data_IF_495285225844
#
_entry.id   IF_495285225844
#
_cell.length_a   1.000
_cell.length_b   1.000
_cell.length_c   1.000
_cell.angle_alpha   90.00
_cell.angle_beta   90.00
_cell.angle_gamma   90.00
#
_symmetry.space_group_name_H-M   'P 1'
#
loop_
_entity.id
_entity.type
_entity.pdbx_description
1 polymer ?
#
# COMPACT_ATOMS: atom_id res chain seq x y z
N UNK A 1 36.08 38.36 -13.92
CA UNK A 1 37.13 38.09 -15.26
C UNK A 1 37.06 36.29 -14.74
N UNK A 2 36.61 36.05 -15.04
CA UNK A 2 36.09 35.26 -17.10
C UNK A 2 34.59 34.89 -17.27
N UNK A 3 34.15 35.63 -17.94
CA UNK A 3 32.85 35.20 -18.99
C UNK A 3 33.89 33.97 -19.91
N UNK A 4 32.59 33.75 -20.26
CA UNK A 4 32.06 32.84 -21.96
C UNK A 4 31.29 31.80 -22.28
N UNK A 5 30.04 32.18 -22.83
CA UNK A 5 29.55 31.26 -23.61
C UNK A 5 28.83 30.04 -22.55
N UNK A 6 27.84 29.59 -22.87
CA UNK A 6 26.66 30.19 -24.48
C UNK A 6 25.19 29.55 -24.28
N UNK A 7 24.46 30.93 -24.28
CA UNK A 7 22.97 30.33 -24.41
C UNK A 7 22.67 29.18 -25.74
N UNK A 8 21.95 28.47 -26.01
CA UNK A 8 21.23 27.65 -27.19
C UNK A 8 19.47 27.65 -26.98
N UNK A 9 18.87 28.72 -27.15
CA UNK A 9 17.41 28.94 -26.95
C UNK A 9 17.66 28.33 -28.12
N UNK A 10 16.62 27.39 -28.09
CA UNK A 10 16.68 26.40 -29.82
C UNK A 10 14.52 26.80 -30.01
N UNK A 11 14.00 28.32 -30.46
CA UNK A 11 12.68 28.53 -30.57
C UNK A 11 12.08 28.20 -31.86
N UNK A 12 11.78 26.88 -31.86
CA UNK A 12 10.90 26.62 -33.07
C UNK A 12 10.09 27.28 -33.74
N UNK A 13 9.33 28.46 -33.88
CA UNK A 13 8.39 29.29 -34.46
C UNK A 13 8.25 28.20 -35.64
N UNK A 14 7.08 28.08 -35.39
CA UNK A 14 5.91 27.33 -36.69
C UNK A 14 5.13 27.83 -36.40
N UNK A 15 4.85 29.29 -37.85
CA UNK A 15 3.53 29.50 -38.45
C UNK A 15 1.74 29.00 -37.93
N UNK A 16 1.56 30.29 -37.79
CA UNK A 16 0.36 30.42 -37.87
C UNK A 16 -0.43 29.96 -39.51
N UNK A 17 -1.42 29.50 -39.19
CA UNK A 17 -2.83 29.44 -40.41
C UNK A 17 -3.92 29.50 -39.59
N UNK A 18 -4.82 30.14 -39.71
CA UNK A 18 -6.29 30.52 -38.98
C UNK A 18 -6.78 30.44 -40.03
N UNK A 19 -7.27 28.87 -40.42
CA UNK A 19 -8.46 28.95 -41.91
C UNK A 19 -9.48 28.69 -40.64
N UNK A 20 -10.58 29.89 -40.35
CA UNK A 20 -12.23 30.06 -40.07
C UNK A 20 -13.06 29.79 -41.26
N UNK A 21 -13.60 28.36 -41.23
CA UNK A 21 -14.81 27.79 -42.40
C UNK A 21 -15.90 27.72 -41.05
N UNK A 22 -16.64 28.16 -41.79
CA UNK A 22 -18.70 28.53 -40.66
C UNK A 22 -18.61 27.32 -40.31
N UNK A 23 -18.92 26.67 -39.10
CA UNK A 23 -20.24 25.77 -38.75
C UNK A 23 -20.80 25.30 -39.80
N UNK A 24 -21.85 24.43 -40.53
CA UNK A 24 -22.97 23.95 -40.61
C UNK A 24 -24.17 23.79 -39.92
N UNK A 25 -25.25 23.63 -39.63
CA UNK A 25 -26.25 23.07 -38.87
C UNK A 25 -26.08 22.19 -38.77
N UNK A 26 -26.40 21.45 -37.58
CA UNK A 26 -26.76 20.06 -36.80
C UNK A 26 -28.19 19.66 -37.73
N UNK A 27 -28.22 18.74 -38.74
CA UNK A 27 -29.56 18.20 -38.86
C UNK A 27 -29.74 17.34 -37.88
N UNK A 28 -31.34 16.57 -37.79
CA UNK A 28 -31.84 16.02 -37.18
C UNK A 28 -31.42 14.62 -36.55
N UNK A 29 -30.97 13.90 -35.64
CA UNK A 29 -30.25 12.45 -35.76
C UNK A 29 -31.91 11.86 -36.06
N UNK A 30 -32.66 11.41 -36.73
CA UNK A 30 -33.56 10.41 -37.43
C UNK A 30 -32.64 9.64 -38.49
N UNK A 31 -32.78 8.46 -38.95
CA UNK A 31 -32.55 7.42 -40.33
C UNK A 31 -31.62 6.87 -40.04
N UNK A 32 -30.64 6.30 -39.10
CA UNK A 32 -29.63 5.17 -40.41
C UNK A 32 -29.40 4.21 -38.64
N UNK A 33 -30.35 3.44 -38.34
CA UNK A 33 -30.94 2.06 -37.79
C UNK A 33 -31.97 1.21 -38.45
N UNK A 34 -31.63 1.11 -39.50
CA UNK A 34 -32.43 -0.04 -40.19
C UNK A 34 -31.40 -1.17 -40.59
N UNK A 35 -31.67 -2.05 -39.92
CA UNK A 35 -31.03 -3.39 -39.57
C UNK A 35 -30.58 -3.67 -38.07
N UNK A 36 -31.38 -4.65 -37.74
CA UNK A 36 -31.20 -5.68 -36.38
C UNK A 36 -32.67 -6.12 -35.64
N UNK A 37 -33.65 -5.38 -35.99
CA UNK A 37 -35.13 -5.88 -35.36
C UNK A 37 -36.04 -7.07 -36.59
N UNK A 38 -34.98 -8.49 -36.74
CA UNK A 38 -36.48 -9.06 -37.27
C UNK A 38 -36.15 -10.65 -36.31
N UNK A 39 -37.29 -10.81 -35.57
CA UNK A 39 -36.28 -12.15 -34.87
C UNK A 39 -37.09 -12.24 -33.39
N UNK A 40 -38.76 -11.06 -33.19
CA UNK A 40 -39.26 -11.38 -32.08
C UNK A 40 -40.55 -12.32 -31.93
N UNK A 41 -40.49 -13.46 -32.09
CA UNK A 41 -41.40 -14.68 -31.58
C UNK A 41 -41.93 -14.39 -29.97
N UNK A 42 -43.51 -13.93 -30.21
CA UNK A 42 -43.91 -13.83 -28.87
C UNK A 42 -43.78 -15.21 -28.26
N UNK A 43 -42.57 -14.82 -26.93
CA UNK A 43 -43.19 -16.17 -25.89
C UNK A 43 -43.74 -15.68 -24.27
N UNK A 44 -44.89 -16.02 -23.93
CA UNK A 44 -45.32 -15.20 -22.37
C UNK A 44 -44.57 -15.36 -21.63
N UNK A 45 -44.08 -13.92 -20.96
CA UNK A 45 -43.83 -13.90 -19.15
C UNK A 45 -44.60 -14.78 -18.65
N UNK A 46 -44.52 -16.46 -18.11
CA UNK A 46 -44.94 -17.06 -16.90
C UNK A 46 -44.05 -17.37 -16.04
N UNK A 47 -43.57 -16.96 -14.44
CA UNK A 47 -43.48 -17.70 -13.64
C UNK A 47 -41.56 -16.69 -13.75
N UNK A 48 -41.30 -16.12 -13.28
CA UNK A 48 -39.78 -16.08 -12.56
C UNK A 48 -40.81 -15.69 -10.98
N UNK A 49 -40.38 -16.75 -10.20
CA UNK A 49 -40.38 -16.76 -8.99
C UNK A 49 -38.96 -15.60 -8.37
N UNK A 50 -40.01 -14.94 -7.12
CA UNK A 50 -39.26 -13.75 -6.76
C UNK A 50 -37.57 -14.25 -6.37
N UNK A 51 -36.53 -13.67 -5.70
CA UNK A 51 -35.00 -13.99 -6.00
C UNK A 51 -35.58 -13.94 -4.02
N UNK A 52 -35.38 -15.46 -3.55
CA UNK A 52 -35.25 -15.76 -2.71
C UNK A 52 -33.87 -15.06 -1.71
N UNK A 53 -34.59 -13.83 -1.14
CA UNK A 53 -33.30 -13.24 0.16
C UNK A 53 -32.91 -14.01 0.64
N UNK A 54 -31.64 -14.67 0.46
CA UNK A 54 -30.95 -15.08 1.21
C UNK A 54 -30.49 -14.39 2.37
N UNK A 55 -30.85 -14.47 3.95
CA UNK A 55 -30.15 -13.28 4.67
C UNK A 55 -28.75 -13.96 4.76
N UNK A 56 -27.82 -12.79 4.97
CA UNK A 56 -26.16 -13.29 5.11
C UNK A 56 -26.17 -14.29 6.31
N UNK A 57 -25.99 -15.53 5.84
CA UNK A 57 -25.64 -16.29 6.79
C UNK A 57 -24.39 -15.69 7.50
N UNK A 58 -24.66 -16.45 9.10
CA UNK A 58 -23.51 -16.43 9.85
C UNK A 58 -22.07 -17.23 9.04
N UNK A 59 -20.93 -16.92 9.62
CA UNK A 59 -19.97 -17.64 8.48
C UNK A 59 -19.98 -19.42 9.29
N UNK A 60 -19.80 -19.91 8.13
CA UNK A 60 -19.79 -21.43 8.53
C UNK A 60 -18.72 -21.78 9.45
N UNK A 61 -18.45 -22.44 9.86
CA UNK A 61 -16.93 -22.74 10.88
C UNK A 61 -16.58 -23.75 9.70
N UNK A 62 -15.04 -23.56 9.64
CA UNK A 62 -14.37 -24.46 8.65
C UNK A 62 -14.51 -25.69 9.11
N UNK A 63 -14.22 -26.83 7.77
CA UNK A 63 -14.70 -28.28 8.37
C UNK A 63 -13.31 -28.79 8.47
N UNK A 64 -12.82 -30.11 8.89
CA UNK A 64 -11.58 -30.45 9.30
C UNK A 64 -10.71 -30.03 8.00
N UNK A 65 -11.57 -30.48 6.72
CA UNK A 65 -10.82 -30.88 6.14
C UNK A 65 -10.05 -29.70 5.16
N UNK A 66 -11.05 -28.26 5.36
CA UNK A 66 -10.69 -26.91 5.69
C UNK A 66 -9.49 -26.86 6.13
N UNK A 67 -9.39 -27.19 7.50
CA UNK A 67 -8.51 -27.08 8.20
C UNK A 67 -7.13 -27.18 7.77
N UNK A 68 -7.11 -28.46 7.32
CA UNK A 68 -5.88 -29.54 6.82
C UNK A 68 -5.24 -28.89 5.88
N UNK A 69 -6.09 -28.71 4.64
CA UNK A 69 -5.53 -27.49 3.50
C UNK A 69 -4.91 -26.46 4.06
N UNK A 70 -5.29 -25.61 4.63
CA UNK A 70 -4.87 -23.98 5.26
C UNK A 70 -3.79 -24.39 6.04
N UNK A 71 -3.28 -25.51 6.37
CA UNK A 71 -2.08 -25.71 7.77
C UNK A 71 -1.10 -25.72 6.36
N UNK A 72 -1.49 -27.16 5.45
CA UNK A 72 -0.43 -27.48 4.53
C UNK A 72 -0.26 -26.18 3.42
N UNK A 73 -1.35 -25.40 3.55
CA UNK A 73 -0.88 -24.19 2.49
C UNK A 73 0.33 -23.02 3.01
N UNK A 74 -0.16 -23.27 4.75
CA UNK A 74 0.79 -22.14 5.56
C UNK A 74 2.12 -22.87 5.21
N UNK A 75 2.45 -24.13 5.40
CA UNK A 75 3.64 -24.87 5.55
C UNK A 75 4.24 -24.61 4.51
N UNK A 76 3.41 -24.86 3.45
CA UNK A 76 4.34 -24.49 2.14
C UNK A 76 5.06 -23.44 1.37
N UNK A 77 3.88 -22.11 2.15
CA UNK A 77 4.39 -21.12 2.11
C UNK A 77 5.65 -20.18 2.99
N UNK A 78 5.39 -21.00 3.94
CA UNK A 78 6.69 -21.00 4.80
C UNK A 78 7.73 -21.61 4.65
N UNK A 79 7.82 -23.21 4.10
CA UNK A 79 9.16 -23.53 3.46
C UNK A 79 9.37 -22.46 1.77
N UNK A 80 8.58 -22.30 1.48
CA UNK A 80 8.83 -21.19 0.44
C UNK A 80 9.84 -19.41 0.81
N UNK A 81 9.28 -19.29 2.01
CA UNK A 81 9.32 -18.13 2.44
C UNK A 81 11.38 -18.53 3.51
N UNK A 82 11.57 -19.35 3.74
CA UNK A 82 12.45 -19.89 4.21
C UNK A 82 13.57 -20.07 3.31
N UNK A 83 13.10 -20.79 2.21
CA UNK A 83 14.20 -21.22 1.09
C UNK A 83 14.86 -19.81 0.46
N UNK A 84 14.06 -18.86 -0.19
CA UNK A 84 14.54 -17.37 0.32
C UNK A 84 15.49 -16.07 0.28
N UNK A 85 14.68 -17.02 2.18
CA UNK A 85 15.46 -16.49 3.07
C UNK A 85 17.22 -16.79 3.12
N UNK A 86 17.30 -18.81 2.70
CA UNK A 86 18.68 -19.02 2.78
C UNK A 86 19.38 -18.61 1.60
N UNK A 87 18.63 -18.12 0.39
CA UNK A 87 19.10 -17.91 -0.62
C UNK A 87 19.77 -16.41 -0.17
N UNK A 88 18.99 -15.46 0.50
CA UNK A 88 19.61 -14.00 0.68
C UNK A 88 20.93 -14.38 1.65
N UNK A 89 20.59 -15.07 3.15
CA UNK A 89 21.98 -15.24 3.10
C UNK A 89 23.29 -15.99 2.75
N UNK A 90 23.07 -16.32 1.62
CA UNK A 90 24.07 -17.35 0.95
C UNK A 90 24.65 -16.16 -0.04
N UNK A 91 23.75 -15.64 -0.46
CA UNK A 91 24.25 -14.01 -1.55
C UNK A 91 24.82 -12.93 -0.49
N UNK A 92 24.13 -12.56 0.86
CA UNK A 92 25.42 -11.71 1.77
C UNK A 92 25.86 -12.20 2.30
N UNK A 93 27.00 -13.69 2.16
CA UNK A 93 28.05 -14.26 2.49
C UNK A 93 29.31 -14.22 1.40
N UNK A 94 28.74 -14.04 0.07
CA UNK A 94 29.21 -14.02 -0.85
C UNK A 94 29.79 -12.29 -1.25
N UNK A 95 29.03 -11.53 -0.12
CA UNK A 95 29.22 -10.47 -1.00
C UNK A 95 27.96 -9.44 -1.54
N UNK A 96 27.15 -10.41 -2.42
CA UNK A 96 26.10 -9.95 -3.31
C UNK A 96 24.97 -9.11 -2.31
N UNK A 97 25.15 -7.95 -2.29
CA UNK A 97 24.16 -7.38 -1.42
C UNK A 97 23.19 -6.90 -2.09
N UNK A 98 22.61 -6.93 -3.38
CA UNK A 98 21.77 -6.70 -4.33
C UNK A 98 20.94 -7.74 -4.12
N UNK A 99 21.31 -8.85 -4.27
CA UNK A 99 20.91 -10.07 -4.65
C UNK A 99 20.70 -10.56 -3.63
N UNK A 100 21.38 -10.28 -2.08
CA UNK A 100 20.49 -10.65 -1.30
C UNK A 100 19.37 -9.95 -0.41
N UNK A 101 19.45 -8.79 -1.04
CA UNK A 101 18.56 -7.87 -0.67
C UNK A 101 17.45 -8.24 -1.65
N UNK A 102 16.97 -8.79 -2.90
CA UNK A 102 15.89 -9.36 -3.17
C UNK A 102 15.40 -10.37 -2.67
N UNK A 103 16.22 -11.48 -2.21
CA UNK A 103 15.80 -13.18 -1.69
C UNK A 103 15.66 -12.56 -0.66
N UNK A 104 15.71 -12.04 0.54
CA UNK A 104 15.05 -11.48 2.01
C UNK A 104 13.95 -10.80 1.98
N UNK A 105 13.71 -9.60 0.57
CA UNK A 105 13.00 -9.02 0.03
C UNK A 105 11.38 -9.77 0.07
N UNK A 106 11.47 -11.02 -0.85
CA UNK A 106 10.93 -12.17 -1.24
C UNK A 106 10.34 -12.71 -0.01
N UNK A 107 11.17 -13.45 0.99
CA UNK A 107 11.16 -14.32 1.90
C UNK A 107 10.39 -13.49 2.99
N UNK A 108 10.20 -12.11 2.89
CA UNK A 108 9.15 -11.58 3.95
C UNK A 108 7.66 -11.30 3.46
N UNK A 109 8.15 -11.10 1.95
CA UNK A 109 6.77 -10.66 1.47
C UNK A 109 5.94 -12.44 1.35
N UNK A 110 6.73 -12.95 1.25
CA UNK A 110 5.70 -14.57 1.28
C UNK A 110 5.07 -15.05 2.08
N UNK A 111 6.07 -14.81 3.25
CA UNK A 111 5.10 -15.38 4.85
C UNK A 111 5.37 -13.89 5.76
N UNK A 112 5.00 -13.07 5.32
CA UNK A 112 4.71 -11.50 6.32
C UNK A 112 4.20 -11.68 7.66
N UNK A 113 3.63 -13.44 8.18
CA UNK A 113 3.32 -13.45 9.43
C UNK A 113 4.20 -14.05 10.20
N UNK A 114 5.54 -14.72 9.57
CA UNK A 114 6.46 -15.32 10.44
C UNK A 114 7.44 -13.44 11.24
N UNK A 115 7.54 -13.40 11.96
CA UNK A 115 7.69 -12.18 12.64
C UNK A 115 9.36 -12.26 12.35
N UNK A 116 9.96 -13.45 12.85
CA UNK A 116 11.56 -13.35 13.02
C UNK A 116 12.03 -13.10 11.89
N UNK A 117 11.37 -13.81 10.42
CA UNK A 117 11.83 -13.64 9.21
C UNK A 117 11.76 -12.12 9.00
N UNK A 118 11.02 -11.32 9.11
CA UNK A 118 10.14 -9.99 9.24
C UNK A 118 11.03 -9.22 9.46
N UNK A 119 11.27 -9.35 10.57
CA UNK A 119 11.84 -8.20 11.47
C UNK A 119 13.92 -8.48 10.78
N UNK A 120 14.10 -9.32 10.79
CA UNK A 120 15.58 -9.60 10.49
C UNK A 120 15.61 -9.07 8.95
N UNK A 121 15.04 -9.40 8.16
CA UNK A 121 14.62 -8.97 6.62
C UNK A 121 14.84 -6.81 6.85
N UNK A 122 13.48 -6.39 7.56
CA UNK A 122 13.51 -5.03 8.19
C UNK A 122 15.00 -4.57 8.84
N UNK A 123 15.68 -5.02 9.61
CA UNK A 123 16.76 -4.66 9.63
C UNK A 123 17.93 -5.06 8.89
N UNK A 124 17.87 -5.73 8.07
CA UNK A 124 18.78 -5.67 6.78
C UNK A 124 18.25 -4.64 5.49
N UNK A 125 17.31 -4.02 5.15
CA UNK A 125 16.90 -3.44 4.10
C UNK A 125 17.27 -1.67 5.12
N UNK A 126 17.08 -1.87 6.50
CA UNK A 126 17.60 -0.44 7.01
C UNK A 126 19.07 0.17 6.96
N UNK A 127 20.02 -1.08 7.53
CA UNK A 127 21.24 -1.05 7.20
C UNK A 127 21.30 -0.78 5.65
N UNK A 128 20.68 -1.79 4.14
CA UNK A 128 21.11 -1.57 2.98
C UNK A 128 20.19 -0.40 2.70
N UNK A 129 20.03 0.76 3.13
CA UNK A 129 19.21 1.50 2.88
C UNK A 129 18.04 1.75 1.75
N UNK A 130 17.34 0.70 1.53
CA UNK A 130 16.35 0.03 0.26
C UNK A 130 15.21 0.81 0.75
N UNK A 131 15.16 1.93 1.64
CA UNK A 131 13.59 2.56 1.46
C UNK A 131 12.55 2.32 1.46
N UNK A 132 11.93 1.77 0.17
CA UNK A 132 11.31 1.30 -1.32
C UNK A 132 10.89 0.27 -0.18
N UNK A 133 11.85 -0.90 -0.55
CA UNK A 133 11.10 -2.11 -0.55
C UNK A 133 11.04 -2.38 0.98
N UNK A 134 11.76 -1.65 2.03
CA UNK A 134 11.44 -1.60 3.47
C UNK A 134 9.96 -1.20 3.18
N UNK A 135 9.55 0.23 3.02
CA UNK A 135 8.04 0.47 2.88
C UNK A 135 7.21 -0.20 2.39
N UNK A 136 7.14 -0.98 1.36
CA UNK A 136 6.76 -1.59 0.87
C UNK A 136 6.33 -3.03 1.99
N UNK A 137 7.48 -3.92 2.70
CA UNK A 137 7.39 -4.78 3.24
C UNK A 137 6.42 -4.11 4.90
N UNK A 138 6.55 -3.16 5.00
CA UNK A 138 5.54 -2.80 6.28
C UNK A 138 4.51 -2.55 5.85
N UNK A 139 3.86 -1.81 4.81
CA UNK A 139 2.67 -1.71 4.16
C UNK A 139 2.02 -3.20 4.53
N UNK A 140 2.69 -4.46 3.56
CA UNK A 140 1.95 -5.68 3.99
C UNK A 140 2.22 -6.75 4.99
N UNK A 141 3.21 -6.30 5.88
CA UNK A 141 3.21 -6.46 6.75
C UNK A 141 2.15 -6.50 8.07
N UNK A 142 1.61 -5.12 7.80
CA UNK A 142 0.56 -4.08 8.79
C UNK A 142 -0.61 -4.72 8.36
N UNK A 143 -0.95 -5.23 7.70
CA UNK A 143 -2.17 -5.45 7.01
C UNK A 143 -2.60 -7.04 7.82
N UNK A 144 -1.66 -7.54 8.62
CA UNK A 144 -1.98 -8.78 9.28
C UNK A 144 -2.71 -7.99 10.88
N UNK A 145 -3.64 -7.96 11.44
CA UNK A 145 -4.05 -8.02 12.44
C UNK A 145 -3.32 -8.20 13.81
N UNK A 146 -2.23 -9.49 13.79
CA UNK A 146 -1.47 -9.79 14.71
C UNK A 146 0.11 -9.04 14.58
N UNK A 147 0.75 -8.02 13.40
CA UNK A 147 1.44 -7.73 13.17
C UNK A 147 2.06 -6.71 14.34
N UNK A 148 3.24 -6.83 14.72
CA UNK A 148 4.10 -6.54 16.06
C UNK A 148 4.56 -5.42 16.30
N UNK A 149 4.11 -4.35 17.05
CA UNK A 149 4.39 -3.14 17.78
C UNK A 149 5.37 -2.03 16.60
N UNK A 150 6.27 -2.94 16.81
CA UNK A 150 7.60 -2.27 16.23
C UNK A 150 7.56 -1.89 14.95
N UNK A 151 6.46 -2.82 13.73
CA UNK A 151 6.67 -2.95 12.10
C UNK A 151 5.81 -1.33 12.25
N UNK A 152 4.43 -1.69 13.15
CA UNK A 152 3.90 -0.09 12.89
C UNK A 152 4.55 1.08 13.35
N UNK A 153 5.44 1.00 14.36
CA UNK A 153 6.58 2.39 14.54
C UNK A 153 7.22 2.45 13.69
N UNK A 154 7.73 1.53 12.88
CA UNK A 154 8.59 1.80 11.69
C UNK A 154 8.14 2.35 10.51
N UNK A 155 6.88 1.57 10.40
CA UNK A 155 5.94 2.13 8.92
C UNK A 155 5.11 3.71 9.48
N UNK A 156 5.16 3.73 10.60
CA UNK A 156 5.10 5.69 10.92
C UNK A 156 5.95 6.88 11.01
N UNK A 157 7.18 5.82 11.10
CA UNK A 157 8.53 6.93 10.62
C UNK A 157 9.02 6.93 9.12
N UNK A 158 8.20 6.04 8.50
CA UNK A 158 8.21 5.26 6.78
C UNK A 158 7.59 6.30 6.25
N UNK A 159 6.38 6.53 7.54
CA UNK A 159 5.23 7.95 6.28
C UNK A 159 5.58 9.44 6.69
N UNK A 160 5.79 9.61 7.70
CA UNK A 160 6.95 11.00 7.91
C UNK A 160 8.05 11.34 6.91
N UNK A 161 8.75 10.46 6.71
CA UNK A 161 9.67 10.83 5.40
C UNK A 161 9.34 10.51 4.52
N UNK A 162 8.01 10.43 3.72
CA UNK A 162 7.36 10.78 2.73
C UNK A 162 6.56 11.87 2.96
N UNK A 163 6.01 12.54 4.31
CA UNK A 163 5.93 13.97 4.35
C UNK A 163 4.18 13.84 3.80
N UNK A 164 3.71 12.16 4.77
CA UNK A 164 2.47 11.69 4.87
C UNK A 164 2.21 11.69 6.79
N UNK A 165 1.79 12.85 7.02
CA UNK A 165 1.51 12.75 9.07
C UNK A 165 0.20 12.22 9.24
N UNK A 166 -1.16 12.25 8.51
CA UNK A 166 -1.79 11.85 8.99
C UNK A 166 -1.95 10.19 9.08
N UNK A 167 -1.52 9.29 7.84
CA UNK A 167 -1.09 8.03 7.87
C UNK A 167 -0.10 7.55 8.67
N UNK A 168 1.27 8.49 8.98
CA UNK A 168 1.79 8.42 10.33
C UNK A 168 1.30 8.24 11.76
N UNK A 169 -0.03 9.23 11.79
CA UNK A 169 -0.78 9.11 13.33
C UNK A 169 -1.44 7.75 13.26
N UNK A 170 -1.71 7.58 12.34
CA UNK A 170 -2.61 6.03 12.39
C UNK A 170 -1.72 4.96 12.96
N UNK A 171 -0.21 4.85 12.09
CA UNK A 171 0.61 3.50 12.56
C UNK A 171 1.19 3.94 13.46
N UNK A 172 1.54 4.91 14.37
CA UNK A 172 1.78 5.38 15.52
C UNK A 172 0.80 5.18 16.44
N UNK A 173 -0.51 5.60 16.42
CA UNK A 173 -1.62 4.70 17.58
C UNK A 173 -1.74 3.48 17.23
N UNK A 174 -1.30 2.56 16.27
CA UNK A 174 -1.56 1.37 16.53
C UNK A 174 -0.32 0.80 17.05
N UNK A 175 0.65 1.38 16.85
CA UNK A 175 1.85 0.49 17.53
C UNK A 175 2.05 0.74 19.01
N UNK A 176 0.96 2.10 19.33
CA UNK A 176 0.76 2.41 21.00
C UNK A 176 0.20 1.56 21.44
N UNK A 177 -1.15 1.41 21.00
CA UNK A 177 -1.89 0.31 21.53
C UNK A 177 -1.78 -1.24 21.46
N UNK A 178 -0.75 -1.59 20.62
CA UNK A 178 -0.04 -2.76 20.72
C UNK A 178 1.02 -2.46 21.80
N UNK A 179 1.79 -2.00 22.33
CA UNK A 179 2.82 -1.50 22.66
C UNK A 179 2.68 -0.29 23.23
N UNK A 180 2.28 -0.07 24.40
CA UNK A 180 1.85 1.20 25.05
C UNK A 180 3.50 1.36 26.10
N UNK A 181 4.49 0.88 26.43
CA UNK A 181 5.81 0.92 26.66
C UNK A 181 6.64 1.12 25.76
N UNK A 182 6.31 1.01 24.41
CA UNK A 182 7.02 1.55 23.29
C UNK A 182 7.22 3.19 22.87
N UNK A 183 8.55 3.23 23.53
CA UNK A 183 8.56 5.02 23.25
C UNK A 183 8.54 5.24 22.01
N UNK A 184 9.02 4.33 20.89
CA UNK A 184 8.78 4.74 19.22
C UNK A 184 7.53 5.16 18.83
N UNK A 185 6.59 4.53 19.39
CA UNK A 185 5.17 4.92 18.89
C UNK A 185 4.83 6.87 19.21
N UNK A 186 5.28 6.79 20.30
CA UNK A 186 4.62 7.98 20.65
C UNK A 186 5.53 9.23 20.39
N UNK A 187 6.96 8.59 20.09
CA UNK A 187 8.08 10.01 19.15
C UNK A 187 7.62 9.81 17.82
N UNK A 188 6.98 9.21 17.24
CA UNK A 188 6.43 9.31 16.03
C UNK A 188 4.84 9.81 15.94
N UNK A 189 4.22 9.37 16.74
CA UNK A 189 3.09 10.55 17.01
C UNK A 189 3.63 11.72 17.37
N UNK A 190 4.23 12.43 17.75
CA UNK A 190 5.01 13.70 18.22
C UNK A 190 5.41 14.91 17.10
N UNK A 191 5.97 13.69 16.21
CA UNK A 191 6.42 14.08 14.89
C UNK A 191 5.79 13.97 13.93
N UNK A 192 4.51 13.37 13.69
CA UNK A 192 3.53 13.86 13.18
C UNK A 192 2.79 14.68 13.07
N UNK A 193 2.48 15.44 14.53
CA UNK A 193 1.60 16.40 14.97
C UNK A 193 2.91 17.63 14.19
N UNK A 194 3.94 17.43 14.81
CA UNK A 194 5.06 18.76 14.01
C UNK A 194 4.76 18.66 12.97
N UNK A 195 4.43 17.74 12.02
CA UNK A 195 4.59 17.96 10.55
C UNK A 195 3.43 18.37 9.82
N UNK A 196 2.27 18.26 10.52
CA UNK A 196 0.77 18.80 10.32
C UNK A 196 0.75 19.76 10.09
N UNK A 197 1.05 20.86 8.84
CA UNK A 197 0.78 22.16 8.68
C UNK A 197 -0.27 22.94 8.99
N UNK A 198 -1.33 22.22 9.20
CA UNK A 198 -2.72 22.72 8.93
C UNK A 198 -3.73 23.27 10.82
N UNK A 199 -2.89 22.79 11.79
CA UNK A 199 -3.55 22.89 12.70
C UNK A 199 -2.31 23.46 13.98
N UNK A 200 -1.78 24.44 13.51
CA UNK A 200 -0.64 25.13 14.97
C UNK A 200 -1.10 25.23 16.41
N UNK A 201 -2.00 26.11 16.66
CA UNK A 201 -2.25 25.70 18.11
C UNK A 201 -2.98 24.56 19.02
N UNK A 202 -3.51 23.62 18.26
CA UNK A 202 -3.95 22.45 18.48
C UNK A 202 -2.83 21.27 18.50
N UNK A 203 -1.67 21.53 17.60
CA UNK A 203 -0.82 20.38 17.82
C UNK A 203 -0.20 20.53 18.97
N UNK A 204 0.27 21.61 19.59
CA UNK A 204 1.41 21.68 20.92
C UNK A 204 0.50 20.96 22.33
N UNK A 205 -1.32 21.41 22.14
CA UNK A 205 -1.94 20.30 23.00
C UNK A 205 -1.97 18.89 23.13
N UNK A 206 -2.14 18.75 21.81
CA UNK A 206 -1.83 17.23 21.43
C UNK A 206 -0.32 16.46 21.75
N UNK A 207 0.55 17.02 21.38
CA UNK A 207 1.99 16.73 21.93
C UNK A 207 1.90 16.52 23.50
N UNK A 208 1.32 17.53 23.77
CA UNK A 208 1.38 17.64 25.10
C UNK A 208 0.66 16.17 26.09
N UNK A 209 -0.56 15.83 25.73
CA UNK A 209 -1.32 15.05 25.92
C UNK A 209 -0.48 13.95 25.87
N UNK A 210 0.11 13.80 24.38
CA UNK A 210 0.56 12.10 23.77
C UNK A 210 2.19 12.11 24.75
N UNK A 211 2.72 13.17 25.66
CA UNK A 211 3.91 12.62 26.19
C UNK A 211 3.43 12.31 27.68
N UNK A 212 2.57 12.69 28.25
CA UNK A 212 1.73 12.50 29.41
C UNK A 212 1.46 11.08 29.56
N UNK A 213 0.75 10.48 28.21
CA UNK A 213 0.44 9.13 27.94
C UNK A 213 1.66 8.41 28.10
N UNK A 214 2.82 8.81 27.71
CA UNK A 214 3.94 8.28 27.11
C UNK A 214 4.54 7.87 28.66
N UNK A 215 4.07 8.47 29.70
CA UNK A 215 4.74 8.81 31.54
C UNK A 215 3.89 7.91 32.19
N UNK A 216 2.70 7.37 31.65
CA UNK A 216 1.87 6.25 32.17
C UNK A 216 1.79 5.15 32.39
#
# INVERSE_FOLDING_TARGET
MINMFRNLIMIFTGGLLLAGCSLPADPPAEQTLGLALAGTTHQPVANLDPPTTSKPGEPKKPTPEELEAAEDAKMERRIRSMAHYAAGVAHRERGEHKEAAEEFFQAALIDPTNEKVVMEVVQFLVVSRQKEKLFQLLIKATKDPAAPANIHALLAAAYLERKKPELAKVAAENAIRKAPKLIVGYKSLIQAYRQEAKNGANRTGQMRKTLERAMT
#
